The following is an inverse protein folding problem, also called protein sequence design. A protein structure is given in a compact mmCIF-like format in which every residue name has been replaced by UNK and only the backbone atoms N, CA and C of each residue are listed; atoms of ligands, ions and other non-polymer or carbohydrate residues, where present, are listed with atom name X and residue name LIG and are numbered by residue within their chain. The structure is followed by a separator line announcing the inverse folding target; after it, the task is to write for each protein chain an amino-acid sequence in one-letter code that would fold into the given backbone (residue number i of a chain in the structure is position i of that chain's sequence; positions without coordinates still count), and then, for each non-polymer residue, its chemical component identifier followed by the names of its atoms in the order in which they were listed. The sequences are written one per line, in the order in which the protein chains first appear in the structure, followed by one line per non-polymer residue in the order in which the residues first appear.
data_IF_282898820721
#
_entry.id   IF_282898820721
#
_cell.length_a   1.000
_cell.length_b   1.000
_cell.length_c   1.000
_cell.angle_alpha   90.00
_cell.angle_beta   90.00
_cell.angle_gamma   90.00
#
_symmetry.space_group_name_H-M   'P 1'
#
loop_
_entity.id
_entity.type
_entity.pdbx_description
1 polymer ?
#
# COMPACT_ATOMS: atom_id res chain seq x y z
N UNK A 1 -30.49 -1.35 2.43
CA UNK A 1 -30.61 -2.07 1.06
C UNK A 1 -28.78 -3.24 0.97
N UNK A 2 -29.37 -4.19 0.33
CA UNK A 2 -27.77 -4.81 0.51
C UNK A 2 -27.59 -5.21 -1.25
N UNK A 3 -26.10 -5.10 -1.58
CA UNK A 3 -25.71 -5.16 -3.07
C UNK A 3 -26.18 -6.32 -3.44
N UNK A 4 -26.36 -6.43 -5.05
CA UNK A 4 -26.66 -7.29 -5.43
C UNK A 4 -25.92 -8.35 -6.12
N UNK A 5 -25.49 -9.03 -6.33
CA UNK A 5 -24.21 -9.65 -7.41
C UNK A 5 -24.14 -9.22 -8.26
N UNK A 6 -25.07 -8.64 -9.15
CA UNK A 6 -24.84 -8.16 -10.46
C UNK A 6 -24.90 -6.72 -10.25
N UNK A 7 -24.62 -6.40 -9.40
CA UNK A 7 -24.01 -4.90 -8.87
C UNK A 7 -22.45 -4.36 -8.75
N UNK A 8 -21.91 -5.92 -8.97
CA UNK A 8 -20.68 -6.26 -8.39
C UNK A 8 -19.92 -6.37 -9.78
N UNK A 9 -18.75 -5.79 -10.48
CA UNK A 9 -17.95 -6.50 -11.55
C UNK A 9 -16.53 -6.55 -11.30
N UNK A 10 -16.03 -7.52 -11.52
CA UNK A 10 -14.57 -7.38 -12.05
C UNK A 10 -14.24 -6.47 -13.21
N UNK A 11 -13.43 -5.55 -13.10
CA UNK A 11 -13.09 -4.90 -13.92
C UNK A 11 -11.27 -5.09 -14.37
N UNK A 12 -10.77 -4.74 -15.75
CA UNK A 12 -9.49 -4.77 -15.65
C UNK A 12 -9.03 -3.22 -15.10
N UNK A 13 -8.39 -2.53 -14.91
CA UNK A 13 -7.66 -1.52 -14.32
C UNK A 13 -7.64 -1.17 -15.70
N UNK A 14 -7.54 0.71 -15.72
CA UNK A 14 -7.27 1.53 -17.30
C UNK A 14 -5.61 1.81 -17.39
N UNK A 15 -4.94 2.03 -16.57
CA UNK A 15 -3.46 2.23 -16.17
C UNK A 15 -2.88 0.49 -16.54
N UNK A 16 -3.89 -0.33 -16.60
CA UNK A 16 -3.01 -1.87 -16.59
C UNK A 16 -3.19 -1.61 -18.60
N UNK A 17 -4.10 -1.50 -18.98
CA UNK A 17 -3.99 -1.32 -20.49
C UNK A 17 -3.38 -0.82 -21.41
N UNK A 18 -3.10 0.77 -20.71
CA UNK A 18 -2.30 1.51 -21.50
C UNK A 18 -0.46 1.27 -21.00
N UNK A 19 0.01 0.77 -20.17
CA UNK A 19 1.02 0.34 -19.25
C UNK A 19 1.73 -0.88 -20.24
N UNK A 20 2.56 -1.30 -20.85
CA UNK A 20 3.18 -2.12 -21.74
C UNK A 20 4.21 -2.87 -20.60
N UNK A 21 4.01 -3.09 -19.09
CA UNK A 21 4.25 -4.08 -18.19
C UNK A 21 3.36 -4.50 -17.92
N UNK A 22 3.23 -5.95 -18.09
CA UNK A 22 1.72 -7.07 -18.00
C UNK A 22 1.34 -6.82 -16.28
N UNK A 23 0.75 -5.72 -15.77
CA UNK A 23 0.25 -5.70 -14.82
C UNK A 23 -1.30 -6.24 -15.04
N UNK A 24 -1.76 -7.23 -14.52
CA UNK A 24 -3.21 -7.83 -14.52
C UNK A 24 -3.88 -7.42 -13.53
N UNK A 25 -3.70 -6.17 -13.41
CA UNK A 25 -4.65 -5.50 -12.06
C UNK A 25 -5.86 -5.65 -12.34
N UNK A 26 -6.92 -5.89 -11.37
CA UNK A 26 -8.01 -5.66 -11.46
C UNK A 26 -8.94 -4.84 -10.44
N UNK A 27 -9.91 -4.35 -10.99
CA UNK A 27 -11.02 -3.20 -9.93
C UNK A 27 -11.82 -4.58 -9.52
N UNK A 28 -12.58 -4.59 -8.38
CA UNK A 28 -13.73 -4.81 -8.26
C UNK A 28 -14.88 -3.63 -7.53
N UNK A 29 -15.53 -3.58 -8.65
CA UNK A 29 -16.41 -2.30 -8.56
C UNK A 29 -17.67 -2.75 -8.19
N UNK A 30 -17.98 -1.84 -6.87
CA UNK A 30 -19.45 -1.91 -6.37
C UNK A 30 -20.24 -0.78 -6.78
N UNK A 31 -21.24 -1.14 -7.16
CA UNK A 31 -22.17 -0.46 -7.59
C UNK A 31 -23.53 -0.44 -6.59
N UNK A 32 -23.96 1.12 -5.68
CA UNK A 32 -24.66 0.90 -4.86
C UNK A 32 -25.92 2.01 -6.04
N UNK A 33 -27.26 1.21 -5.85
CA UNK A 33 -28.21 1.80 -6.12
C UNK A 33 -28.76 2.89 -6.21
N UNK A 34 -29.77 3.89 -6.12
CA UNK A 34 -31.01 4.78 -5.24
C UNK A 34 -30.34 5.23 -4.67
N UNK A 35 -29.19 5.67 -4.19
CA UNK A 35 -28.39 6.45 -3.18
C UNK A 35 -28.58 8.02 -3.55
N UNK A 36 -29.43 8.64 -2.56
CA UNK A 36 -30.00 9.99 -2.30
C UNK A 36 -29.31 10.77 -1.46
N UNK A 37 -28.95 11.95 -1.89
CA UNK A 37 -28.64 13.17 -0.71
C UNK A 37 -28.71 12.86 1.22
N UNK A 38 -27.91 12.23 1.95
CA UNK A 38 -28.13 11.80 3.33
C UNK A 38 -28.29 10.47 3.30
N UNK A 39 -28.16 10.10 2.64
CA UNK A 39 -27.79 8.59 2.83
C UNK A 39 -26.58 8.16 3.76
N UNK A 40 -26.57 6.74 3.90
CA UNK A 40 -25.33 6.03 4.33
C UNK A 40 -24.81 4.87 3.98
N UNK A 41 -23.99 4.88 3.09
CA UNK A 41 -22.99 3.92 2.47
C UNK A 41 -22.46 3.29 3.49
N UNK A 42 -22.04 1.88 3.71
CA UNK A 42 -21.44 1.22 4.59
C UNK A 42 -20.75 -0.10 3.45
N UNK A 43 -18.86 -0.01 4.00
CA UNK A 43 -18.49 -1.08 3.03
C UNK A 43 -17.46 -1.69 4.05
N UNK A 44 -17.37 -3.05 3.98
CA UNK A 44 -16.53 -3.63 4.77
C UNK A 44 -15.79 -4.91 3.92
N UNK A 45 -14.88 -4.99 4.15
CA UNK A 45 -13.80 -6.03 3.08
C UNK A 45 -12.47 -6.02 3.74
N UNK A 46 -12.08 -6.95 2.96
CA UNK A 46 -10.99 -8.04 3.59
C UNK A 46 -9.96 -8.11 2.48
N UNK A 47 -8.79 -7.71 2.01
CA UNK A 47 -7.88 -7.59 1.89
C UNK A 47 -6.65 -9.49 2.42
N UNK A 48 -6.40 -9.90 1.04
CA UNK A 48 -5.39 -10.69 1.85
C UNK A 48 -4.13 -11.03 1.03
N UNK A 49 -2.88 -10.62 1.66
CA UNK A 49 -1.32 -10.69 0.50
C UNK A 49 -0.80 -11.88 1.12
N UNK A 50 -0.57 -12.49 -0.32
CA UNK A 50 -0.13 -13.77 0.35
C UNK A 50 1.57 -13.76 -0.41
N UNK A 51 1.83 -12.96 -1.41
CA UNK A 51 3.26 -13.02 -1.49
C UNK A 51 4.18 -11.37 -0.78
N UNK A 52 4.52 -11.24 0.06
CA UNK A 52 5.28 -10.17 0.18
C UNK A 52 6.25 -9.94 -0.66
N UNK A 53 6.85 -8.69 -0.80
CA UNK A 53 7.78 -8.37 -1.31
C UNK A 53 9.41 -8.94 -0.40
N UNK A 54 9.47 -8.70 0.65
CA UNK A 54 9.80 -9.14 2.42
C UNK A 54 9.59 -10.13 2.82
N UNK A 55 9.80 -11.80 2.74
CA UNK A 55 9.47 -12.59 3.42
C UNK A 55 9.82 -12.28 4.88
N UNK A 56 8.96 -11.76 5.93
CA UNK A 56 8.38 -11.91 7.23
C UNK A 56 8.85 -10.79 7.47
N UNK A 57 8.76 -9.27 7.09
CA UNK A 57 8.58 -8.29 6.93
C UNK A 57 6.95 -7.43 6.53
N UNK A 58 6.75 -6.36 7.06
CA UNK A 58 5.74 -5.62 6.96
C UNK A 58 5.78 -3.99 6.84
N UNK A 59 5.18 -3.55 5.46
CA UNK A 59 5.06 -1.98 5.64
C UNK A 59 3.89 -1.96 4.72
N UNK A 60 3.36 -0.90 5.20
CA UNK A 60 1.99 0.16 4.56
C UNK A 60 2.29 1.37 4.62
N UNK A 61 1.68 1.93 3.65
CA UNK A 61 1.56 3.94 3.56
C UNK A 61 0.22 4.13 3.12
N UNK A 62 0.36 4.53 4.05
CA UNK A 62 -1.33 5.65 4.03
C UNK A 62 -1.71 6.94 3.99
N UNK A 63 -2.04 7.42 2.96
CA UNK A 63 -2.05 8.97 2.97
C UNK A 63 -3.65 9.72 2.88
N UNK A 64 -3.78 10.21 3.92
CA UNK A 64 -5.55 11.33 4.19
C UNK A 64 -5.71 12.23 3.00
N UNK A 65 -5.66 11.80 1.81
CA UNK A 65 -6.06 13.38 0.58
C UNK A 65 -7.34 12.62 -0.22
N UNK A 66 -7.94 13.58 -0.45
CA UNK A 66 -9.36 13.36 -1.67
C UNK A 66 -10.38 13.53 -0.95
N UNK A 67 -10.63 12.95 0.80
CA UNK A 67 -11.76 12.67 1.04
C UNK A 67 -11.90 13.26 2.72
N UNK A 68 -12.98 14.23 2.82
CA UNK A 68 -12.69 14.82 4.20
C UNK A 68 -13.40 13.58 5.02
N UNK A 69 -12.69 13.19 6.50
CA UNK A 69 -12.55 11.89 7.57
C UNK A 69 -13.14 12.72 8.66
N UNK A 70 -14.05 12.20 9.18
CA UNK A 70 -14.66 12.45 10.62
C UNK A 70 -13.99 11.72 11.41
N UNK A 71 -13.71 10.21 11.24
CA UNK A 71 -12.92 9.48 12.06
C UNK A 71 -11.78 8.37 10.99
N UNK A 72 -11.08 8.53 11.48
CA UNK A 72 -9.99 8.10 10.28
C UNK A 72 -8.93 7.04 11.23
N UNK A 73 -8.96 6.09 11.63
CA UNK A 73 -8.46 5.19 12.32
C UNK A 73 -7.43 4.19 11.45
N UNK A 74 -6.19 3.88 12.08
CA UNK A 74 -5.60 2.97 11.32
C UNK A 74 -5.39 1.69 12.77
N UNK A 75 -4.76 0.58 12.64
CA UNK A 75 -5.05 -0.43 13.26
C UNK A 75 -4.29 -1.33 12.79
N UNK A 76 -2.82 -1.74 13.43
CA UNK A 76 -2.40 -2.56 13.36
C UNK A 76 -2.01 -3.77 14.54
N UNK A 77 -2.30 -4.43 14.31
CA UNK A 77 -2.21 -5.98 15.34
C UNK A 77 -1.37 -7.21 14.94
N UNK A 78 0.18 -6.70 15.02
CA UNK A 78 1.49 -7.31 14.65
C UNK A 78 2.22 -8.39 15.82
N UNK A 79 2.63 -9.19 15.64
CA UNK A 79 3.07 -10.08 16.13
C UNK A 79 3.97 -9.43 17.63
N UNK A 80 4.08 -9.76 18.72
CA UNK A 80 5.03 -9.03 20.00
C UNK A 80 6.65 -8.85 19.50
N UNK A 81 7.39 -9.54 19.05
CA UNK A 81 8.68 -10.06 18.53
C UNK A 81 8.86 -9.12 17.34
N UNK A 82 8.03 -8.57 16.70
CA UNK A 82 8.02 -7.51 15.33
C UNK A 82 7.94 -6.17 15.50
N UNK A 83 8.46 -5.11 16.08
CA UNK A 83 8.67 -3.95 16.12
C UNK A 83 8.03 -3.46 15.06
N UNK A 84 6.94 -2.24 14.71
CA UNK A 84 6.46 -1.67 13.89
C UNK A 84 7.18 -0.43 14.39
N UNK A 85 7.99 0.66 13.46
CA UNK A 85 8.45 1.91 13.22
C UNK A 85 7.58 2.99 11.98
N UNK A 86 7.21 3.97 12.41
CA UNK A 86 6.02 4.73 11.97
C UNK A 86 6.84 6.25 11.91
N UNK A 87 6.61 6.79 10.67
CA UNK A 87 6.68 7.99 10.28
C UNK A 87 5.02 8.62 10.01
N UNK A 88 4.85 9.55 10.61
CA UNK A 88 3.45 10.24 10.74
C UNK A 88 3.54 11.25 10.77
N UNK A 89 2.76 12.25 9.76
CA UNK A 89 2.56 13.89 9.45
C UNK A 89 1.21 13.53 9.42
N UNK A 90 0.32 14.14 10.59
CA UNK A 90 -1.11 14.58 10.89
C UNK A 90 -1.87 13.42 11.06
N UNK A 91 -0.74 12.45 11.55
CA UNK A 91 -1.45 11.54 12.27
C UNK A 91 -1.13 10.91 14.07
N UNK A 92 -1.89 11.12 15.00
CA UNK A 92 -1.48 11.15 16.39
C UNK A 92 -1.36 9.67 16.52
N UNK A 93 -0.61 9.33 17.36
CA UNK A 93 -0.95 7.72 17.91
C UNK A 93 -1.19 7.94 19.05
N UNK A 94 -2.38 6.64 19.20
CA UNK A 94 -3.39 6.53 20.24
C UNK A 94 -2.70 5.07 20.80
N UNK A 95 -2.86 5.24 22.61
CA UNK A 95 -2.47 4.05 23.48
C UNK A 95 -3.92 3.36 22.81
N UNK A 96 -3.43 1.96 22.78
CA UNK A 96 -4.06 0.66 22.56
C UNK A 96 -3.85 -0.96 23.33
N UNK A 97 -5.02 -1.61 23.58
CA UNK A 97 -4.59 -2.78 23.84
C UNK A 97 -5.19 -4.07 22.59
N UNK A 98 -3.83 -4.59 22.03
CA UNK A 98 -4.48 -5.88 21.11
C UNK A 98 -5.07 -6.66 21.87
N UNK A 99 -5.36 -7.62 21.03
CA UNK A 99 -5.66 -8.98 21.15
C UNK A 99 -4.34 -9.96 21.60
N UNK A 100 -5.06 -10.99 22.23
CA UNK A 100 -4.41 -11.80 23.30
C UNK A 100 -3.01 -12.59 22.02
N UNK A 101 -2.28 -12.42 22.76
CA UNK A 101 -0.50 -12.42 21.62
C UNK A 101 -0.58 -11.65 20.62
N UNK A 102 -0.84 -10.32 20.87
CA UNK A 102 -0.64 -9.22 19.49
C UNK A 102 -0.31 -7.97 20.54
N UNK A 103 0.69 -7.32 19.75
CA UNK A 103 0.83 -6.08 20.17
C UNK A 103 0.26 -4.71 18.94
N UNK A 104 -0.60 -3.90 19.73
CA UNK A 104 -1.31 -3.21 18.93
C UNK A 104 -0.78 -1.78 18.71
N UNK A 105 -0.39 -1.06 17.38
CA UNK A 105 -0.48 -0.27 17.63
C UNK A 105 -1.43 0.84 16.56
N UNK A 106 -2.19 2.27 17.01
CA UNK A 106 -2.99 2.89 16.80
C UNK A 106 -2.55 3.88 16.06
N UNK A 107 -3.20 4.35 15.61
CA UNK A 107 -3.06 6.13 14.77
C UNK A 107 -4.26 6.46 14.43
N UNK A 108 -4.75 7.88 14.35
CA UNK A 108 -5.80 8.71 14.20
C UNK A 108 -5.41 9.97 13.46
N UNK A 109 -6.02 10.26 12.20
CA UNK A 109 -5.93 11.29 11.76
C UNK A 109 -6.54 12.38 12.40
N UNK A 110 -5.75 13.61 12.47
CA UNK A 110 -6.20 14.56 13.55
C UNK A 110 -6.67 15.89 12.51
N UNK A 111 -6.80 15.53 11.30
CA UNK A 111 -7.02 17.41 10.75
C UNK A 111 -7.76 16.85 9.35
N UNK A 112 -8.68 17.58 9.46
CA UNK A 112 -10.35 17.08 8.15
C UNK A 112 -10.22 18.11 7.06
N UNK A 113 -9.08 18.85 6.68
CA UNK A 113 -8.99 19.36 5.82
C UNK A 113 -8.16 19.20 4.36
N UNK A 114 -8.47 18.40 4.07
CA UNK A 114 -8.04 18.13 2.17
C UNK A 114 -7.18 18.93 1.27
N UNK A 115 -6.39 18.82 1.56
CA UNK A 115 -5.00 19.91 0.54
C UNK A 115 -5.69 19.71 -0.90
N UNK A 116 -6.05 20.96 -1.77
CA UNK A 116 -6.24 20.52 -3.31
C UNK A 116 -4.96 20.26 -4.05
N UNK A 117 -5.00 19.10 -4.26
CA UNK A 117 -3.70 19.07 -5.31
C UNK A 117 -3.55 19.52 -6.47
N UNK A 118 -2.45 20.15 -6.86
CA UNK A 118 -2.58 21.01 -8.10
C UNK A 118 -1.59 20.48 -9.28
N UNK A 119 -2.20 20.48 -10.52
CA UNK A 119 -1.60 19.74 -11.71
C UNK A 119 0.02 19.83 -11.48
N UNK A 120 1.11 18.79 -11.93
CA UNK A 120 2.40 19.18 -11.93
C UNK A 120 3.56 19.78 -10.37
N UNK A 121 2.46 19.29 -9.22
CA UNK A 121 3.01 19.80 -8.16
C UNK A 121 3.59 18.94 -7.30
N UNK A 122 4.65 18.79 -6.45
CA UNK A 122 5.84 17.50 -6.49
C UNK A 122 4.71 16.26 -5.87
N UNK A 123 5.34 15.62 -5.48
CA UNK A 123 4.59 14.43 -4.72
C UNK A 123 4.23 15.03 -3.44
N UNK A 124 2.91 14.31 -3.54
CA UNK A 124 1.59 14.56 -2.27
C UNK A 124 2.50 14.29 -0.98
N UNK A 125 2.98 12.62 -1.44
CA UNK A 125 3.96 12.14 -0.16
C UNK A 125 5.12 13.12 0.24
N UNK A 126 6.03 13.92 -0.18
CA UNK A 126 6.66 14.77 0.28
C UNK A 126 6.23 15.93 1.38
N UNK A 127 5.06 15.99 1.33
CA UNK A 127 4.91 17.42 2.21
C UNK A 127 3.49 17.15 2.45
N UNK A 128 2.70 15.86 2.40
CA UNK A 128 0.79 15.98 2.49
C UNK A 128 0.92 15.02 3.56
N UNK A 129 -0.06 14.81 4.16
CA UNK A 129 -0.57 13.91 5.25
C UNK A 129 -0.22 12.32 5.27
N UNK A 130 0.15 11.89 5.92
CA UNK A 130 0.75 10.28 5.69
C UNK A 130 1.08 9.63 6.98
N UNK A 131 0.65 8.62 6.57
CA UNK A 131 1.44 7.59 7.82
C UNK A 131 1.97 6.34 7.39
N UNK A 132 3.59 6.44 6.99
CA UNK A 132 4.27 5.21 6.60
C UNK A 132 4.67 4.51 8.25
N UNK A 133 4.67 3.22 7.64
CA UNK A 133 4.96 2.06 8.74
C UNK A 133 5.59 0.93 8.30
N UNK A 134 6.78 0.36 8.94
CA UNK A 134 7.46 -0.44 8.69
C UNK A 134 7.93 -1.46 9.74
N UNK A 135 8.50 -2.56 9.57
CA UNK A 135 8.67 -3.41 10.44
C UNK A 135 10.32 -3.35 10.08
N UNK A 136 10.73 -2.85 9.17
CA UNK A 136 12.54 -2.89 8.96
C UNK A 136 13.11 -1.17 9.78
N UNK A 137 13.78 -1.65 10.24
CA UNK A 137 14.36 -0.54 11.71
C UNK A 137 14.63 1.17 10.90
N UNK A 138 15.89 1.22 9.80
CA UNK A 138 15.74 1.96 8.68
C UNK A 138 16.24 1.87 7.37
N UNK A 139 16.53 2.16 7.04
CA UNK A 139 17.15 2.56 5.41
C UNK A 139 18.17 1.25 5.28
N UNK A 140 19.20 1.02 5.90
CA UNK A 140 20.48 -0.01 5.79
C UNK A 140 19.44 -0.91 5.83
N UNK A 141 18.99 -1.85 6.69
CA UNK A 141 18.62 -2.96 7.12
C UNK A 141 17.12 -3.17 5.68
N UNK A 142 16.43 -2.13 5.46
CA UNK A 142 15.68 -2.38 4.04
C UNK A 142 16.81 -2.42 2.71
N UNK A 143 17.88 -1.99 2.76
CA UNK A 143 18.44 -1.90 1.21
C UNK A 143 19.29 -3.17 1.41
N UNK A 144 19.74 -3.89 2.38
CA UNK A 144 20.44 -5.12 2.81
C UNK A 144 19.44 -6.45 2.26
N UNK A 145 17.89 -6.11 2.76
CA UNK A 145 17.31 -6.94 2.18
C UNK A 145 16.81 -7.11 0.50
N UNK A 146 16.98 -6.10 0.30
CA UNK A 146 16.68 -5.41 -1.12
C UNK A 146 17.76 -6.14 -1.99
N UNK A 147 19.00 -5.79 -1.46
CA UNK A 147 20.45 -6.38 -1.97
C UNK A 147 20.23 -7.93 -2.32
N UNK A 148 20.06 -8.89 -1.14
CA UNK A 148 20.72 -10.24 -0.95
C UNK A 148 19.10 -10.57 -2.10
N UNK A 149 18.05 -9.98 -2.03
CA UNK A 149 16.48 -10.26 -2.75
C UNK A 149 17.00 -10.23 -4.36
N UNK A 150 17.79 -9.32 -4.78
CA UNK A 150 18.14 -8.62 -6.24
C UNK A 150 19.24 -9.75 -6.89
N UNK A 151 20.36 -9.69 -5.68
CA UNK A 151 21.73 -10.49 -5.67
C UNK A 151 21.70 -11.62 -7.23
N UNK A 152 20.90 -12.86 -6.77
CA UNK A 152 20.33 -13.98 -7.80
C UNK A 152 19.98 -13.52 -9.19
N UNK A 153 19.23 -12.11 -9.18
CA UNK A 153 18.81 -11.95 -10.42
C UNK A 153 19.51 -10.84 -11.16
N UNK A 154 20.85 -10.75 -10.64
CA UNK A 154 22.06 -9.66 -11.22
C UNK A 154 23.15 -10.58 -11.96
N UNK A 155 23.26 -11.88 -11.63
CA UNK A 155 23.97 -12.97 -12.00
C UNK A 155 23.27 -12.77 -13.67
N UNK A 156 24.62 -12.46 -14.64
CA UNK A 156 23.98 -13.50 -15.69
C UNK A 156 24.08 -14.38 -15.90
N UNK A 157 23.13 -15.61 -16.87
CA UNK A 157 23.58 -16.84 -16.97
C UNK A 157 24.21 -16.71 -18.49
N UNK A 158 24.09 -18.14 -18.52
CA UNK A 158 24.97 -18.58 -19.62
C UNK A 158 24.46 -17.98 -20.96
N UNK A 159 23.04 -17.55 -21.14
CA UNK A 159 22.70 -17.43 -22.53
C UNK A 159 23.30 -15.49 -22.40
N UNK A 160 22.74 -14.60 -21.20
CA UNK A 160 23.03 -13.63 -21.32
C UNK A 160 25.03 -13.79 -21.64
N UNK A 161 25.63 -13.94 -21.18
CA UNK A 161 26.89 -14.25 -21.34
C UNK A 161 27.37 -14.51 -22.30
N UNK A 162 26.89 -15.39 -23.60
CA UNK A 162 27.41 -15.83 -24.29
C UNK A 162 26.99 -14.97 -25.85
N UNK A 163 25.24 -14.07 -25.32
CA UNK A 163 25.25 -13.32 -26.23
C UNK A 163 25.91 -12.03 -26.11
N UNK A 164 26.45 -11.53 -25.62
CA UNK A 164 27.26 -10.47 -24.72
C UNK A 164 28.80 -10.69 -25.23
N UNK A 165 29.59 -12.26 -25.32
CA UNK A 165 30.48 -12.68 -26.01
C UNK A 165 30.40 -12.60 -27.87
N UNK A 166 29.01 -12.82 -28.07
CA UNK A 166 29.07 -12.51 -29.31
C UNK A 166 29.16 -11.33 -29.66
N UNK A 167 28.43 -10.39 -29.15
CA UNK A 167 28.45 -8.58 -29.67
C UNK A 167 29.74 -8.25 -29.34
N UNK A 168 30.26 -8.80 -28.18
CA UNK A 168 31.89 -7.70 -28.10
C UNK A 168 33.22 -8.47 -29.14
N UNK A 169 32.84 -9.71 -29.54
CA UNK A 169 33.60 -10.34 -30.72
C UNK A 169 33.50 -10.14 -32.28
N UNK A 170 32.30 -9.63 -32.31
CA UNK A 170 32.03 -9.17 -33.67
C UNK A 170 32.41 -7.52 -33.90
#
# INVERSE_FOLDING_TARGET
LAVQPHQIRDQQEAASLEAPMFQDTRLKIVVFPDVEPGDRVAVRYVVRRHTPLFPGQFEDLTTARFHRHRDFRLIYDMPPLLPLHADAVGFEALAGTGPPGKRRYQWRYVDGDNARIEADSVSYLDYGKRLAVSTFPDYAAFAHAYQERAAGKALADDSVTALAQRIAGG
#
